data_IF_177005166078
#
_entry.id   IF_177005166078
#
_cell.length_a   1.000
_cell.length_b   1.000
_cell.length_c   1.000
_cell.angle_alpha   90.00
_cell.angle_beta   90.00
_cell.angle_gamma   90.00
#
_symmetry.space_group_name_H-M   'P 1'
#
loop_
_entity.id
_entity.type
_entity.pdbx_description
1 polymer ?
#
# COMPACT_ATOMS: atom_id res chain seq x y z
N UNK A 1 -2.23 17.28 6.88
CA UNK A 1 -0.97 17.59 6.40
C UNK A 1 -0.11 16.63 6.85
N UNK A 2 0.53 16.05 5.30
CA UNK A 2 1.77 15.28 5.87
C UNK A 2 2.91 15.73 6.56
N UNK A 3 3.09 17.24 6.12
CA UNK A 3 4.43 18.00 6.32
C UNK A 3 4.35 18.25 8.14
N UNK A 4 2.74 18.65 8.13
CA UNK A 4 2.40 19.51 9.41
C UNK A 4 2.59 18.07 10.25
N UNK A 5 1.75 16.60 10.10
CA UNK A 5 2.67 15.66 10.83
C UNK A 5 3.92 15.35 11.15
N UNK A 6 4.74 15.55 9.79
CA UNK A 6 6.26 15.49 9.94
C UNK A 6 6.61 16.82 11.01
N UNK A 7 6.86 17.41 10.78
CA UNK A 7 6.92 18.55 11.47
C UNK A 7 6.75 18.40 13.14
N UNK A 8 5.08 18.21 13.38
CA UNK A 8 4.69 18.23 15.06
C UNK A 8 5.29 16.57 15.28
N UNK A 9 5.75 15.30 14.47
CA UNK A 9 6.66 14.40 15.26
C UNK A 9 8.19 14.83 15.43
N UNK A 10 8.61 15.57 14.75
CA UNK A 10 9.96 15.88 14.74
C UNK A 10 10.18 16.68 15.97
N UNK A 11 9.26 17.94 16.55
CA UNK A 11 9.44 18.54 17.64
C UNK A 11 9.08 17.49 18.76
N UNK A 12 7.73 16.43 18.68
CA UNK A 12 7.60 16.03 19.58
C UNK A 12 8.89 15.06 19.97
N UNK A 13 9.70 14.56 19.21
CA UNK A 13 10.81 13.22 19.29
C UNK A 13 12.10 14.06 19.88
N UNK A 14 12.75 15.53 19.63
CA UNK A 14 13.27 16.23 20.16
C UNK A 14 13.17 16.61 21.55
N UNK A 15 11.57 17.02 22.30
CA UNK A 15 11.28 16.99 23.26
C UNK A 15 11.29 16.02 24.15
N UNK A 16 10.69 14.79 23.57
CA UNK A 16 11.11 13.53 24.32
C UNK A 16 12.15 13.28 24.67
N UNK A 17 13.51 13.73 23.54
CA UNK A 17 14.90 13.39 23.99
C UNK A 17 15.24 14.07 25.21
N UNK A 18 15.05 15.34 25.05
CA UNK A 18 15.22 16.52 26.13
C UNK A 18 14.61 16.15 27.36
N UNK A 19 13.63 15.42 27.37
CA UNK A 19 12.76 15.25 29.03
C UNK A 19 12.89 13.54 29.34
N UNK A 20 13.90 12.69 28.15
CA UNK A 20 13.67 11.29 28.49
C UNK A 20 13.18 10.56 28.46
N UNK A 21 12.16 10.94 28.40
CA UNK A 21 10.36 10.08 28.32
C UNK A 21 9.95 9.95 27.11
N UNK A 22 9.28 8.51 27.13
CA UNK A 22 8.88 8.22 25.29
C UNK A 22 7.69 9.19 24.83
N UNK A 23 8.35 9.43 23.49
CA UNK A 23 7.71 10.51 23.03
C UNK A 23 5.84 10.47 22.95
N UNK A 24 5.21 9.40 23.10
CA UNK A 24 3.66 9.33 23.57
C UNK A 24 3.20 10.49 24.75
N UNK A 25 4.14 10.13 25.60
CA UNK A 25 3.67 11.06 26.68
C UNK A 25 4.42 12.66 26.91
N UNK A 26 4.80 12.81 25.76
CA UNK A 26 4.94 14.72 25.44
C UNK A 26 3.43 14.92 24.73
N UNK A 27 3.17 13.85 23.50
CA UNK A 27 1.93 14.29 22.62
C UNK A 27 1.39 13.19 22.28
N UNK A 28 0.38 12.38 22.32
CA UNK A 28 -0.38 11.41 21.06
C UNK A 28 -0.24 11.29 20.14
N UNK A 29 -0.21 10.12 19.85
CA UNK A 29 -0.04 10.22 18.08
C UNK A 29 -1.55 10.51 17.53
N UNK A 30 -2.61 10.33 18.50
CA UNK A 30 -3.73 10.66 18.14
C UNK A 30 -4.06 12.21 17.73
N UNK A 31 -2.99 13.15 18.51
CA UNK A 31 -3.05 14.70 18.42
C UNK A 31 -2.05 14.79 17.59
N UNK A 32 -1.18 14.51 17.15
CA UNK A 32 -0.24 14.54 15.73
C UNK A 32 -1.40 14.31 14.96
N UNK A 33 -2.10 13.48 14.42
CA UNK A 33 -3.08 13.09 13.57
C UNK A 33 -4.06 14.62 13.43
N UNK A 34 -4.51 14.99 14.57
CA UNK A 34 -5.06 15.78 14.82
C UNK A 34 -5.06 17.27 14.44
N UNK A 35 -3.86 17.16 14.62
CA UNK A 35 -3.03 18.92 14.62
C UNK A 35 -2.71 18.60 13.13
N UNK A 36 -1.94 17.39 12.13
CA UNK A 36 -2.45 17.63 10.78
C UNK A 36 -3.85 17.59 9.70
N UNK A 37 -4.58 17.20 10.67
CA UNK A 37 -6.46 17.43 10.19
C UNK A 37 -6.33 18.69 10.01
N UNK A 38 -6.48 19.44 11.72
CA UNK A 38 -7.19 20.79 11.54
C UNK A 38 -6.30 22.02 11.56
N UNK A 39 -4.82 21.96 10.98
CA UNK A 39 -3.97 23.03 11.12
C UNK A 39 -4.03 24.19 11.52
N UNK A 40 -4.33 24.17 13.09
CA UNK A 40 -4.56 25.59 14.21
C UNK A 40 -3.07 26.41 13.94
N UNK A 41 -3.64 27.41 13.64
CA UNK A 41 -3.40 28.76 14.17
C UNK A 41 -2.74 29.68 15.03
N UNK A 42 -3.64 29.16 16.17
CA UNK A 42 -3.78 29.89 17.51
C UNK A 42 -4.09 28.84 18.52
N UNK A 43 -3.25 29.61 19.99
CA UNK A 43 -3.80 28.22 20.92
C UNK A 43 -5.00 28.26 21.42
N UNK A 44 -6.04 28.92 21.32
CA UNK A 44 -7.02 28.54 21.16
C UNK A 44 -8.04 27.19 20.64
N UNK A 45 -7.19 27.33 19.80
CA UNK A 45 -7.55 25.81 18.21
C UNK A 45 -7.27 24.55 19.17
N UNK A 46 -6.07 24.54 19.63
CA UNK A 46 -5.56 23.50 20.44
C UNK A 46 -6.09 22.88 21.15
N UNK A 47 -7.12 23.25 21.82
CA UNK A 47 -7.91 22.61 23.10
C UNK A 47 -8.98 21.80 22.30
N UNK A 48 -9.22 22.10 21.19
CA UNK A 48 -10.23 21.05 20.15
C UNK A 48 -9.98 19.99 19.27
N UNK A 49 -8.69 19.92 19.50
CA UNK A 49 -7.65 19.33 18.48
C UNK A 49 -8.05 17.78 19.59
N UNK A 50 -8.11 16.72 18.61
CA UNK A 50 -8.56 15.66 19.19
C UNK A 50 -7.29 14.91 19.49
N UNK A 51 -7.31 14.73 21.28
CA UNK A 51 -6.37 13.70 21.58
C UNK A 51 -5.39 14.85 22.39
N UNK A 52 -5.60 16.31 22.11
CA UNK A 52 -4.91 17.18 22.92
C UNK A 52 -5.64 17.11 24.26
N UNK A 53 -4.98 17.54 25.13
CA UNK A 53 -5.53 17.60 26.59
C UNK A 53 -4.86 18.81 27.64
N UNK A 54 -5.20 19.78 28.07
CA UNK A 54 -4.19 20.23 28.54
C UNK A 54 -2.96 20.31 29.10
N UNK A 55 -2.70 19.39 30.12
CA UNK A 55 -1.32 18.97 30.27
C UNK A 55 -0.39 18.97 29.28
N UNK A 56 -1.03 18.42 27.92
CA UNK A 56 0.19 18.42 26.55
C UNK A 56 0.80 20.02 26.53
N UNK A 57 -0.06 20.98 26.69
CA UNK A 57 -0.33 22.26 26.13
C UNK A 57 0.83 23.10 27.11
N UNK A 58 0.61 22.61 28.62
CA UNK A 58 1.69 23.35 29.39
C UNK A 58 3.32 23.42 28.74
N UNK A 59 3.83 24.67 29.78
CA UNK A 59 5.57 25.16 29.60
C UNK A 59 5.93 24.82 28.57
N UNK A 60 5.42 25.73 27.80
CA UNK A 60 5.42 26.34 26.64
C UNK A 60 5.39 25.24 25.52
N UNK A 61 4.79 24.22 25.39
CA UNK A 61 4.39 23.17 24.49
C UNK A 61 3.40 23.85 23.59
N UNK A 62 2.76 24.93 23.93
CA UNK A 62 1.70 25.38 23.01
C UNK A 62 2.28 26.12 22.24
N UNK A 63 2.82 27.08 22.11
CA UNK A 63 4.08 27.39 21.67
C UNK A 63 4.45 27.16 20.02
N UNK A 64 5.41 25.99 21.16
CA UNK A 64 5.92 24.68 20.21
C UNK A 64 5.51 24.10 19.43
N UNK A 65 4.22 23.90 19.40
CA UNK A 65 3.33 23.03 18.67
C UNK A 65 3.12 24.03 17.50
N UNK A 66 2.36 25.03 17.54
CA UNK A 66 1.87 25.88 16.43
C UNK A 66 3.45 26.44 15.92
N UNK A 67 4.37 26.56 16.06
CA UNK A 67 5.49 26.88 15.31
C UNK A 67 5.86 25.75 14.65
N UNK A 68 5.99 24.17 15.06
CA UNK A 68 5.83 23.24 14.45
C UNK A 68 4.67 23.03 13.35
N UNK A 69 3.39 23.16 13.33
CA UNK A 69 2.44 23.91 12.66
C UNK A 69 2.85 24.28 11.10
N UNK A 70 3.27 25.66 11.79
CA UNK A 70 3.80 26.91 11.43
C UNK A 70 4.81 26.51 9.95
N UNK A 71 5.93 25.59 10.59
CA UNK A 71 7.12 25.21 9.54
C UNK A 71 6.62 24.27 8.87
N UNK A 72 5.60 23.33 9.03
CA UNK A 72 4.51 21.98 8.24
C UNK A 72 4.36 22.57 7.30
N UNK A 73 3.48 24.16 7.45
CA UNK A 73 2.61 24.47 6.09
C UNK A 73 3.14 25.23 5.27
N UNK A 74 4.21 25.77 5.84
CA UNK A 74 5.44 26.36 4.89
C UNK A 74 6.19 25.61 4.19
N UNK A 75 6.21 24.36 4.60
CA UNK A 75 7.53 23.16 3.53
C UNK A 75 6.24 22.94 2.21
N UNK A 76 7.42 23.08 1.16
CA UNK A 76 6.71 22.71 -0.19
C UNK A 76 6.35 21.21 -0.36
N UNK A 77 5.55 20.31 -0.74
CA UNK A 77 5.08 19.62 -0.62
C UNK A 77 6.15 18.39 -1.39
N UNK A 78 6.96 18.76 -2.16
CA UNK A 78 8.24 18.26 -3.35
C UNK A 78 9.07 17.40 -2.10
N UNK A 79 9.34 18.34 -0.71
CA UNK A 79 10.65 18.33 0.00
C UNK A 79 9.92 17.21 0.78
N UNK A 80 8.48 16.93 0.69
CA UNK A 80 8.36 15.71 1.37
C UNK A 80 8.81 14.28 0.69
N UNK A 81 8.86 13.43 1.16
CA UNK A 81 9.55 12.03 0.71
C UNK A 81 7.92 11.77 0.48
N UNK A 82 7.98 11.02 -0.83
CA UNK A 82 6.97 10.05 -1.44
C UNK A 82 6.15 9.53 -0.27
N UNK A 83 4.71 9.45 -0.32
CA UNK A 83 4.51 8.11 0.53
C UNK A 83 4.63 6.96 -0.28
N UNK A 84 5.09 5.83 1.48
CA UNK A 84 5.27 4.05 1.01
C UNK A 84 4.20 3.85 0.14
N UNK A 85 4.32 3.16 -1.23
CA UNK A 85 2.87 2.32 -1.70
C UNK A 85 2.87 1.29 -0.84
N UNK A 86 1.71 1.21 0.16
CA UNK A 86 1.77 0.09 0.57
C UNK A 86 0.98 -1.06 -0.39
N UNK A 87 0.61 -0.84 -1.48
CA UNK A 87 0.21 -2.03 -2.37
C UNK A 87 1.06 -1.95 -3.82
N UNK A 88 1.49 -3.08 -4.42
CA UNK A 88 1.66 -3.14 -5.46
C UNK A 88 0.73 -2.51 -6.18
N UNK A 89 1.47 -2.78 -7.91
CA UNK A 89 0.26 -2.47 -8.93
C UNK A 89 -0.58 -3.75 -9.24
N UNK A 90 -2.18 -3.84 -9.28
CA UNK A 90 -2.86 -5.37 -9.18
C UNK A 90 -2.23 -6.41 -9.72
N UNK A 91 -1.82 -5.89 -10.59
CA UNK A 91 -1.32 -6.54 -11.87
C UNK A 91 0.09 -7.30 -11.17
N UNK A 92 1.20 -6.69 -10.57
CA UNK A 92 1.80 -7.29 -10.02
C UNK A 92 1.98 -8.40 -8.73
N UNK A 93 0.71 -8.11 -8.45
CA UNK A 93 0.42 -8.95 -6.84
C UNK A 93 0.23 -10.34 -7.23
N UNK A 94 0.62 -11.23 -7.61
CA UNK A 94 0.96 -12.74 -8.07
C UNK A 94 2.37 -12.73 -7.72
N UNK A 95 2.83 -11.60 -8.17
CA UNK A 95 4.41 -11.93 -8.90
C UNK A 95 5.26 -12.19 -7.52
N UNK A 96 4.52 -10.97 -6.25
CA UNK A 96 5.06 -10.77 -4.81
C UNK A 96 5.45 -12.40 -4.21
N UNK A 97 3.81 -13.27 -4.75
CA UNK A 97 3.89 -14.31 -4.13
C UNK A 97 5.00 -15.22 -4.51
N UNK A 98 5.00 -15.36 -6.07
CA UNK A 98 6.21 -15.79 -6.39
C UNK A 98 8.18 -15.58 -6.17
N UNK A 99 8.29 -14.33 -6.02
CA UNK A 99 9.07 -14.14 -6.01
C UNK A 99 9.76 -14.60 -4.46
N UNK A 100 8.71 -14.12 -3.30
CA UNK A 100 8.81 -14.66 -2.13
C UNK A 100 8.43 -15.98 -1.95
N UNK A 101 8.34 -17.34 -2.72
CA UNK A 101 8.79 -18.62 -2.72
C UNK A 101 10.59 -18.73 -3.02
N UNK A 102 10.36 -18.17 -4.02
CA UNK A 102 11.83 -17.96 -4.74
C UNK A 102 13.25 -17.67 -3.51
N UNK A 103 12.75 -16.01 -3.49
CA UNK A 103 13.47 -15.62 -2.01
C UNK A 103 13.72 -16.86 -0.69
N UNK A 104 12.34 -17.38 -0.24
CA UNK A 104 12.96 -18.68 0.47
C UNK A 104 14.12 -19.62 -0.22
N UNK A 105 13.71 -19.87 -0.91
CA UNK A 105 14.80 -21.42 -1.88
C UNK A 105 15.74 -20.29 -1.32
N UNK A 106 16.37 -19.14 -2.42
CA UNK A 106 17.74 -18.72 -2.06
C UNK A 106 17.88 -18.72 -1.07
N UNK A 107 17.23 -18.48 0.00
CA UNK A 107 17.27 -18.24 1.39
C UNK A 107 18.38 -20.02 2.04
N UNK A 108 17.82 -20.28 1.75
CA UNK A 108 18.15 -22.14 2.20
C UNK A 108 19.56 -22.16 1.45
N UNK A 109 19.53 -22.21 0.08
CA UNK A 109 20.98 -22.29 -0.41
C UNK A 109 22.06 -21.14 -0.11
N UNK A 110 21.71 -20.36 0.53
CA UNK A 110 22.83 -19.26 0.89
C UNK A 110 23.03 -19.18 2.47
N UNK A 111 22.32 -20.35 3.18
CA UNK A 111 22.40 -20.11 4.12
C UNK A 111 21.58 -18.94 5.13
N UNK A 112 20.95 -17.88 4.99
CA UNK A 112 20.92 -17.13 5.35
C UNK A 112 19.32 -16.85 5.40
N UNK A 113 18.73 -16.09 6.55
CA UNK A 113 17.47 -15.95 6.89
C UNK A 113 16.87 -14.96 5.38
N UNK A 114 15.50 -15.42 5.20
CA UNK A 114 14.85 -15.13 3.56
C UNK A 114 14.41 -14.05 3.84
N UNK A 115 13.82 -13.61 5.35
CA UNK A 115 13.82 -11.45 5.67
C UNK A 115 15.14 -10.96 5.82
N UNK A 116 16.39 -11.42 5.96
CA UNK A 116 17.51 -10.60 6.08
C UNK A 116 17.66 -10.21 4.43
N UNK A 117 17.15 -11.17 3.29
CA UNK A 117 17.39 -11.33 1.98
C UNK A 117 16.52 -10.34 1.26
N UNK A 118 15.01 -10.40 1.63
CA UNK A 118 14.20 -9.23 1.52
C UNK A 118 12.29 -10.17 2.25
N UNK A 119 12.02 -8.68 2.97
CA UNK A 119 10.55 -8.87 3.21
C UNK A 119 9.26 -8.64 2.03
N UNK A 120 8.65 -8.69 2.29
CA UNK A 120 7.60 -8.41 1.36
C UNK A 120 7.35 -7.06 1.06
N UNK A 121 7.51 -6.34 2.16
CA UNK A 121 7.29 -5.09 1.89
C UNK A 121 9.18 -4.37 0.93
N UNK A 122 9.97 -4.94 0.93
CA UNK A 122 10.76 -4.68 0.37
C UNK A 122 10.53 -5.40 -1.05
N UNK A 123 10.41 -6.40 -1.62
CA UNK A 123 9.63 -6.83 -2.17
C UNK A 123 8.43 -5.80 -3.14
N UNK A 124 7.62 -5.17 -2.54
CA UNK A 124 6.57 -4.68 -3.19
C UNK A 124 7.34 -3.03 -3.66
N UNK A 125 7.91 -2.56 -2.62
CA UNK A 125 8.48 -1.87 -2.78
C UNK A 125 9.84 -1.45 -4.08
N UNK A 126 10.51 -2.63 -4.66
CA UNK A 126 11.45 -2.95 -5.60
C UNK A 126 10.96 -3.22 -6.53
N UNK A 127 9.83 -3.36 -6.37
CA UNK A 127 8.54 -4.11 -8.00
C UNK A 127 7.53 -2.90 -8.21
N UNK A 128 7.24 -1.75 -7.11
CA UNK A 128 7.14 -0.22 -7.65
C UNK A 128 7.73 0.41 -8.26
N UNK A 129 9.01 -0.03 -7.83
CA UNK A 129 10.18 1.17 -8.88
C UNK A 129 10.30 2.40 -7.73
N UNK A 130 10.83 1.65 -6.27
CA UNK A 130 10.79 2.83 -5.63
C UNK A 130 12.71 3.19 -5.61
N UNK A 131 12.62 4.82 -5.75
CA UNK A 131 13.79 4.83 -5.84
C UNK A 131 14.93 4.52 -4.23
N UNK A 132 13.68 4.17 -3.07
CA UNK A 132 15.05 3.97 -1.85
C UNK A 132 14.70 2.13 -1.89
N UNK A 133 13.75 1.73 -2.78
CA UNK A 133 14.04 0.48 -2.57
C UNK A 133 15.33 -0.52 -2.36
N UNK A 134 15.21 -1.26 -1.25
CA UNK A 134 16.72 -2.15 -0.51
C UNK A 134 17.12 -3.18 -1.40
N UNK A 135 16.32 -3.66 -2.44
CA UNK A 135 16.87 -4.49 -3.55
C UNK A 135 17.06 -3.62 -4.47
N UNK A 136 17.19 -1.89 -4.38
CA UNK A 136 17.70 -1.25 -5.89
C UNK A 136 19.15 -1.42 -5.83
N UNK A 137 20.08 -1.23 -4.96
CA UNK A 137 21.64 -1.09 -4.62
C UNK A 137 21.84 -2.14 -3.56
N UNK A 138 23.53 -2.15 -3.40
CA UNK A 138 23.92 -3.08 -3.03
C UNK A 138 24.02 -4.69 -3.19
N UNK A 139 24.68 -5.27 -2.05
CA UNK A 139 24.80 -6.77 -1.85
C UNK A 139 23.67 -7.21 -2.06
N UNK A 140 22.34 -7.01 -1.72
CA UNK A 140 20.91 -7.95 -1.87
C UNK A 140 20.70 -7.40 -3.15
N UNK A 141 20.62 -6.49 -3.97
CA UNK A 141 19.98 -6.22 -5.00
C UNK A 141 21.46 -7.04 -6.18
N UNK A 142 22.43 -7.35 -6.00
CA UNK A 142 23.68 -7.82 -6.75
C UNK A 142 23.31 -9.80 -6.52
N UNK A 143 22.25 -10.14 -5.66
CA UNK A 143 21.90 -11.67 -5.88
C UNK A 143 20.50 -11.77 -5.88
N UNK A 144 19.68 -10.75 -5.68
CA UNK A 144 17.86 -10.47 -5.90
C UNK A 144 17.11 -9.64 -7.13
N UNK A 145 18.23 -8.40 -7.80
CA UNK A 145 17.65 -7.74 -8.49
C UNK A 145 17.03 -8.53 -9.72
N UNK A 146 18.24 -9.03 -10.42
CA UNK A 146 18.56 -9.37 -11.86
C UNK A 146 17.56 -10.10 -12.09
N UNK A 147 17.64 -11.58 -11.45
CA UNK A 147 16.37 -13.00 -11.42
C UNK A 147 15.16 -12.25 -11.26
N UNK A 148 14.67 -11.68 -10.21
CA UNK A 148 13.44 -10.85 -9.64
C UNK A 148 12.76 -10.84 -11.30
N UNK A 149 14.05 -9.24 -11.52
CA UNK A 149 13.31 -8.80 -13.08
C UNK A 149 12.77 -9.73 -13.80
N UNK A 150 13.67 -10.84 -14.01
CA UNK A 150 13.95 -11.59 -15.44
C UNK A 150 12.58 -12.59 -15.42
N UNK A 151 11.95 -12.56 -13.85
CA UNK A 151 10.97 -13.61 -13.50
C UNK A 151 9.58 -12.79 -13.90
N UNK A 152 9.51 -11.45 -13.66
CA UNK A 152 8.43 -10.53 -13.63
C UNK A 152 8.32 -10.55 -15.10
N UNK A 153 9.15 -9.74 -15.53
CA UNK A 153 9.16 -9.53 -17.15
C UNK A 153 9.05 -10.44 -18.10
N UNK A 154 8.97 -12.02 -17.78
CA UNK A 154 8.86 -12.83 -18.17
C UNK A 154 9.87 -13.63 -19.57
N UNK A 155 10.82 -13.92 -18.81
CA UNK A 155 12.09 -14.09 -19.48
C UNK A 155 12.40 -15.08 -18.71
N UNK A 156 12.51 -14.97 -17.44
CA UNK A 156 12.54 -16.63 -16.45
C UNK A 156 10.93 -17.09 -16.18
N UNK A 157 11.23 -18.62 -15.69
CA UNK A 157 9.82 -19.16 -15.43
C UNK A 157 10.65 -19.91 -13.91
N UNK A 158 9.44 -19.86 -12.69
CA UNK A 158 10.20 -20.91 -11.64
C UNK A 158 9.45 -21.93 -11.73
N UNK A 159 10.37 -23.02 -11.38
CA UNK A 159 9.83 -24.34 -11.67
C UNK A 159 10.27 -25.44 -10.44
N UNK A 160 9.49 -26.31 -9.93
CA UNK A 160 10.17 -27.15 -8.99
C UNK A 160 11.41 -28.39 -9.41
N UNK A 161 12.33 -28.58 -9.30
CA UNK A 161 12.97 -29.98 -9.89
C UNK A 161 12.60 -30.68 -9.26
N UNK A 162 11.59 -31.59 -9.50
CA UNK A 162 11.17 -32.97 -9.33
C UNK A 162 12.09 -34.50 -9.48
N UNK A 163 12.20 -33.85 -10.85
CA UNK A 163 13.06 -34.96 -11.46
C UNK A 163 14.49 -35.47 -12.18
N UNK A 164 15.54 -34.61 -11.55
CA UNK A 164 16.58 -34.52 -11.74
C UNK A 164 17.35 -35.30 -10.31
N UNK A 165 17.71 -36.32 -10.37
CA UNK A 165 18.41 -36.83 -9.36
C UNK A 165 20.03 -36.42 -9.26
N UNK A 166 19.92 -34.50 -9.36
CA UNK A 166 21.18 -34.09 -9.22
C UNK A 166 21.12 -33.30 -7.50
N UNK A 167 22.05 -32.55 -7.16
CA UNK A 167 21.77 -31.63 -6.00
C UNK A 167 20.50 -30.46 -5.61
N UNK A 168 19.81 -30.47 -6.90
CA UNK A 168 18.61 -29.37 -6.55
C UNK A 168 17.54 -30.16 -6.75
N UNK A 169 17.33 -31.38 -6.44
CA UNK A 169 16.24 -32.32 -6.44
C UNK A 169 15.56 -31.51 -5.16
N UNK A 170 13.79 -31.60 -5.80
CA UNK A 170 13.25 -30.82 -4.55
C UNK A 170 13.12 -29.42 -4.26
N UNK A 171 13.81 -28.39 -4.95
CA UNK A 171 14.54 -26.93 -5.04
C UNK A 171 13.31 -26.10 -5.92
N UNK A 172 13.22 -25.08 -5.54
CA UNK A 172 12.72 -23.88 -6.38
C UNK A 172 13.32 -23.74 -7.75
N UNK A 173 13.94 -23.66 -8.49
CA UNK A 173 14.69 -22.80 -9.49
C UNK A 173 14.40 -21.74 -10.43
N UNK A 174 15.23 -21.65 -10.71
CA UNK A 174 14.80 -20.12 -11.89
C UNK A 174 15.14 -21.00 -13.55
N UNK A 175 14.59 -20.97 -13.93
CA UNK A 175 14.94 -21.46 -15.80
C UNK A 175 14.45 -20.19 -16.97
N UNK A 176 15.18 -20.72 -17.97
CA UNK A 176 15.14 -19.78 -19.22
C UNK A 176 13.32 -19.67 -19.70
N UNK A 177 12.54 -18.58 -19.86
CA UNK A 177 11.11 -19.41 -20.29
C UNK A 177 11.12 -19.65 -21.59
N UNK A 178 10.07 -20.43 -21.75
CA UNK A 178 10.34 -21.62 -22.98
C UNK A 178 9.11 -20.60 -24.16
N UNK A 179 8.73 -19.35 -23.96
CA UNK A 179 7.86 -18.98 -24.40
C UNK A 179 6.48 -19.87 -24.41
N UNK A 180 6.21 -21.24 -24.17
CA UNK A 180 5.12 -22.21 -24.40
C UNK A 180 4.44 -22.24 -23.64
N UNK A 181 2.89 -21.37 -23.78
CA UNK A 181 1.95 -21.60 -22.63
C UNK A 181 1.30 -23.07 -22.62
N UNK A 182 1.42 -23.47 -20.78
CA UNK A 182 0.86 -24.67 -20.93
C UNK A 182 -0.48 -24.99 -21.01
N UNK A 183 -1.30 -25.78 -21.89
CA UNK A 183 -2.34 -25.72 -22.16
C UNK A 183 -3.23 -26.59 -20.80
N UNK A 184 -4.11 -25.88 -20.20
CA UNK A 184 -5.20 -26.65 -19.21
C UNK A 184 -6.52 -27.25 -19.73
N UNK A 185 -6.61 -28.36 -19.66
CA UNK A 185 -7.84 -28.68 -20.40
C UNK A 185 -8.65 -28.85 -19.38
N UNK A 186 -9.18 -27.70 -19.05
CA UNK A 186 -10.12 -27.13 -17.97
C UNK A 186 -11.78 -27.84 -18.28
N UNK A 187 -12.50 -28.84 -17.86
CA UNK A 187 -13.45 -29.35 -17.88
C UNK A 187 -15.22 -27.99 -17.37
N UNK A 188 -14.97 -26.77 -17.61
CA UNK A 188 -15.19 -26.00 -17.61
C UNK A 188 -15.57 -25.28 -18.49
N UNK A 189 -16.69 -24.35 -19.80
CA UNK A 189 -16.93 -23.87 -20.10
C UNK A 189 -16.09 -22.65 -19.88
N UNK A 190 -15.39 -21.57 -21.03
CA UNK A 190 -14.77 -20.52 -20.86
C UNK A 190 -15.94 -19.87 -20.30
N UNK A 191 -16.09 -18.59 -19.05
CA UNK A 191 -17.19 -17.86 -18.86
C UNK A 191 -17.00 -17.15 -19.67
N UNK A 192 -18.22 -16.97 -20.04
CA UNK A 192 -18.51 -16.14 -21.52
C UNK A 192 -18.52 -14.12 -20.81
N UNK A 193 -18.03 -13.79 -20.20
CA UNK A 193 -17.52 -12.47 -19.39
C UNK A 193 -16.23 -12.28 -19.67
N UNK A 194 -15.29 -13.60 -19.90
CA UNK A 194 -13.93 -13.63 -20.07
C UNK A 194 -12.91 -12.86 -21.73
N UNK A 195 -14.16 -13.11 -22.22
CA UNK A 195 -14.04 -12.75 -23.92
C UNK A 195 -14.45 -11.21 -24.09
N UNK A 196 -14.24 -10.29 -22.89
CA UNK A 196 -14.80 -8.99 -23.82
C UNK A 196 -15.90 -8.41 -24.04
N UNK A 197 -16.63 -9.42 -24.56
CA UNK A 197 -18.12 -8.93 -24.73
C UNK A 197 -18.69 -7.98 -23.65
N UNK A 198 -18.61 -6.83 -23.75
CA UNK A 198 -19.38 -5.79 -23.75
C UNK A 198 -21.05 -6.22 -23.95
N UNK A 199 -21.51 -6.78 -23.40
CA UNK A 199 -22.95 -7.02 -23.45
C UNK A 199 -23.86 -5.43 -23.80
N UNK A 200 -23.92 -4.86 -24.82
CA UNK A 200 -24.88 -4.44 -25.27
C UNK A 200 -26.08 -4.00 -24.67
N UNK A 201 -27.22 -3.28 -24.24
CA UNK A 201 -28.21 -2.82 -23.77
C UNK A 201 -29.15 -3.51 -25.21
N UNK A 202 -29.64 -4.93 -25.19
CA UNK A 202 -30.49 -5.02 -26.07
C UNK A 202 -31.52 -4.12 -25.91
N UNK A 203 -31.33 -2.96 -26.56
CA UNK A 203 -32.96 -2.04 -27.18
C UNK A 203 -33.78 -2.72 -28.48
N UNK A 204 -34.83 -2.12 -28.20
CA UNK A 204 -36.03 -2.52 -28.63
C UNK A 204 -37.03 -4.04 -27.98
N UNK A 205 -38.28 -4.14 -27.84
CA UNK A 205 -39.00 -2.75 -28.20
C UNK A 205 -39.98 -3.45 -28.01
N UNK A 206 -41.34 -3.09 -27.33
CA UNK A 206 -42.16 -4.21 -26.83
C UNK A 206 -43.60 -3.61 -25.44
N UNK A 207 -44.07 -2.28 -26.19
CA UNK A 207 -45.42 -2.20 -25.88
C UNK A 207 -45.40 -1.47 -24.94
N UNK A 208 -46.43 -0.39 -25.26
CA UNK A 208 -47.01 0.66 -24.20
C UNK A 208 -48.77 0.08 -23.95
N UNK A 209 -48.61 -0.12 -22.44
CA UNK A 209 -49.91 0.66 -21.82
C UNK A 209 -49.57 1.58 -20.55
N UNK A 210 -50.00 2.68 -20.84
CA UNK A 210 -49.98 3.86 -19.85
C UNK A 210 -50.93 3.34 -18.56
N UNK A 211 -51.81 3.65 -17.79
CA UNK A 211 -52.96 3.76 -17.59
C UNK A 211 -52.65 5.25 -16.81
N UNK A 212 -53.32 6.22 -17.28
CA UNK A 212 -53.70 7.61 -16.97
C UNK A 212 -54.32 7.80 -14.94
N UNK A 213 -53.03 8.41 -14.15
CA UNK A 213 -53.51 8.58 -12.88
C UNK A 213 -54.47 10.02 -13.11
N UNK A 214 -55.97 9.65 -12.98
CA UNK A 214 -56.68 10.82 -12.70
C UNK A 214 -56.83 11.27 -11.15
N UNK A 215 -56.79 12.36 -11.01
CA UNK A 215 -57.27 13.26 -9.44
C UNK A 215 -58.12 14.21 -9.85
N UNK A 216 -59.18 13.50 -9.09
CA UNK A 216 -60.17 14.29 -8.09
C UNK A 216 -61.39 14.13 -7.42
N UNK A 217 -61.55 13.65 -6.31
CA UNK A 217 -62.91 14.12 -5.17
C UNK A 217 -64.34 14.11 -5.73
N UNK A 218 -65.36 14.17 -4.60
CA UNK A 218 -65.44 13.57 -3.48
C UNK A 218 -66.79 13.07 -3.79
N UNK A 219 -67.47 11.99 -2.99
CA UNK A 219 -68.68 12.28 -2.38
C UNK A 219 -69.22 11.36 -1.43
N UNK A 220 -69.68 11.43 0.11
CA UNK A 220 -70.45 10.76 0.48
C UNK A 220 -71.71 11.10 0.48
N UNK A 221 -72.86 10.29 1.00
CA UNK A 221 -73.10 9.22 2.06
C UNK A 221 -73.93 8.25 1.91
N UNK A 222 -73.90 7.24 2.38
CA UNK A 222 -74.93 7.45 4.03
C UNK A 222 -74.36 6.33 4.85
#
# INVERSE_FOLDING_TARGET
SRAVAARVAAWRERRAAELDIPARFVLPDLAVLGLAGTMPTAASQLRSVRGIEERHLRGGNAEAVLAAVEEGLSLPARLLPAPRRDDVDRNLRPAVGLVSAWVGQLGRQLRIDPTLLATRADLISFLNGDADARLSSGWRASVLAGPVRRLVDGEAALAFAAAAGGPEQGQLVLEERSGRPVRLDLPVPRAPWIDGGVATPTGEGGDRVSPELDVASPGSPT
#
